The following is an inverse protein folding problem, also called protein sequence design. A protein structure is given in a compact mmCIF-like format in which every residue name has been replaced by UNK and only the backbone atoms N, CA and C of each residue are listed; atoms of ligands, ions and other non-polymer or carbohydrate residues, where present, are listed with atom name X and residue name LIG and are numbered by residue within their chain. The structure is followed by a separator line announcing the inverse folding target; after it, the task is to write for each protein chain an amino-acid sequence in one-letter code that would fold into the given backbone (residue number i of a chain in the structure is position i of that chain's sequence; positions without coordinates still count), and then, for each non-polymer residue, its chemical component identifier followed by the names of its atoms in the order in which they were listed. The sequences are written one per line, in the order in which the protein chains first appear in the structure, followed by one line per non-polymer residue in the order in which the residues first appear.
data_IF_755341873428
#
_entry.id   IF_755341873428
#
_cell.length_a   1.000
_cell.length_b   1.000
_cell.length_c   1.000
_cell.angle_alpha   90.00
_cell.angle_beta   90.00
_cell.angle_gamma   90.00
#
_symmetry.space_group_name_H-M   'P 1'
#
loop_
_entity.id
_entity.type
_entity.pdbx_description
1 polymer ?
#
# COMPACT_ATOMS: atom_id res chain seq x y z
N UNK A 1 -31.90 39.82 -35.07
CA UNK A 1 -30.94 38.68 -35.33
C UNK A 1 -29.72 38.78 -34.44
N UNK A 2 -29.90 39.66 -33.89
CA UNK A 2 -28.37 39.65 -32.58
C UNK A 2 -29.01 38.53 -31.52
N UNK A 3 -30.30 38.60 -31.07
CA UNK A 3 -30.29 37.35 -29.93
C UNK A 3 -30.24 36.06 -30.27
N UNK A 4 -30.65 35.80 -31.28
CA UNK A 4 -30.55 34.36 -31.88
C UNK A 4 -28.87 34.39 -32.28
N UNK A 5 -28.21 34.95 -32.65
CA UNK A 5 -26.35 34.69 -32.65
C UNK A 5 -25.97 34.84 -31.04
N UNK A 6 -26.27 35.55 -30.30
CA UNK A 6 -25.57 35.51 -28.64
C UNK A 6 -26.12 34.18 -28.24
N UNK A 7 -27.45 33.84 -28.57
CA UNK A 7 -27.81 32.34 -27.65
C UNK A 7 -27.32 31.08 -28.63
N UNK A 8 -27.02 31.12 -29.63
CA UNK A 8 -26.58 29.87 -30.51
C UNK A 8 -24.88 29.95 -29.87
N UNK A 9 -23.98 31.44 -29.85
CA UNK A 9 -22.84 31.23 -29.11
C UNK A 9 -22.67 30.60 -27.44
N UNK A 10 -23.67 31.34 -26.75
CA UNK A 10 -23.91 30.85 -25.72
C UNK A 10 -24.02 28.81 -25.59
N UNK A 11 -24.95 28.66 -26.24
CA UNK A 11 -25.41 26.90 -26.27
C UNK A 11 -24.41 26.15 -26.64
N UNK A 12 -23.27 26.67 -27.35
CA UNK A 12 -21.89 26.09 -27.90
C UNK A 12 -20.99 26.39 -27.10
N UNK A 13 -20.84 27.25 -26.48
CA UNK A 13 -20.25 27.02 -24.71
C UNK A 13 -20.44 26.82 -23.99
N UNK A 14 -21.50 26.07 -24.05
CA UNK A 14 -21.84 25.69 -22.26
C UNK A 14 -21.68 23.96 -22.73
N UNK A 15 -21.90 23.78 -24.24
CA UNK A 15 -21.50 22.19 -24.86
C UNK A 15 -20.02 21.70 -25.09
N UNK A 16 -19.31 22.92 -25.47
CA UNK A 16 -17.85 22.99 -25.14
C UNK A 16 -17.64 22.36 -23.89
N UNK A 17 -17.73 22.07 -22.94
CA UNK A 17 -16.99 21.67 -22.18
C UNK A 17 -17.43 19.99 -21.87
N UNK A 18 -17.98 19.70 -22.47
CA UNK A 18 -18.51 18.34 -22.86
C UNK A 18 -17.83 17.55 -23.54
N UNK A 19 -17.65 18.36 -24.72
CA UNK A 19 -17.11 18.09 -26.32
C UNK A 19 -15.61 18.13 -25.94
N UNK A 20 -14.70 19.07 -24.95
CA UNK A 20 -13.84 19.05 -24.84
C UNK A 20 -12.90 17.66 -23.72
N UNK A 21 -14.46 17.30 -23.13
CA UNK A 21 -13.92 16.01 -21.82
C UNK A 21 -13.83 14.68 -22.95
N UNK A 22 -14.78 14.76 -24.13
CA UNK A 22 -14.12 13.37 -24.97
C UNK A 22 -13.65 14.12 -25.97
N UNK A 23 -13.02 14.74 -26.25
CA UNK A 23 -11.65 15.03 -26.79
C UNK A 23 -10.38 14.41 -26.00
N UNK A 24 -10.41 14.70 -24.94
CA UNK A 24 -9.28 14.48 -24.11
C UNK A 24 -9.12 12.92 -24.27
N UNK A 25 -10.26 12.10 -23.88
CA UNK A 25 -10.20 10.55 -23.78
C UNK A 25 -9.75 9.92 -24.95
N UNK A 26 -10.06 10.55 -26.09
CA UNK A 26 -9.62 10.36 -27.18
C UNK A 26 -8.43 10.58 -27.39
N UNK A 27 -7.62 11.51 -27.28
CA UNK A 27 -6.40 11.79 -27.06
C UNK A 27 -5.73 11.38 -26.10
N UNK A 28 -5.99 10.60 -25.00
CA UNK A 28 -5.28 9.89 -24.08
C UNK A 28 -5.55 8.49 -24.20
N UNK A 29 -6.19 8.17 -25.32
CA UNK A 29 -6.13 6.62 -26.49
C UNK A 29 -4.80 6.93 -27.46
N UNK A 30 -4.83 8.03 -28.07
CA UNK A 30 -3.52 8.19 -28.65
C UNK A 30 -2.18 8.39 -28.66
N UNK A 31 -2.29 8.79 -27.30
CA UNK A 31 -0.79 9.57 -26.79
C UNK A 31 -0.50 8.26 -25.66
N UNK A 32 0.50 8.14 -25.51
CA UNK A 32 0.78 7.30 -24.14
C UNK A 32 1.03 8.22 -23.09
N UNK A 33 0.35 7.58 -22.19
CA UNK A 33 0.54 8.60 -20.13
C UNK A 33 1.60 8.26 -20.18
N UNK A 34 2.70 9.68 -19.61
CA UNK A 34 3.66 9.47 -19.38
C UNK A 34 3.86 8.05 -18.39
N UNK A 35 4.97 6.84 -18.76
CA UNK A 35 4.95 5.78 -17.99
C UNK A 35 5.97 6.48 -16.56
N UNK A 36 5.31 5.69 -15.47
CA UNK A 36 5.25 6.30 -14.02
C UNK A 36 7.25 5.65 -14.04
N UNK A 37 7.48 7.04 -13.92
CA UNK A 37 9.58 6.73 -13.99
C UNK A 37 9.24 6.42 -12.10
N UNK A 38 10.10 5.85 -11.82
CA UNK A 38 9.99 5.20 -10.43
C UNK A 38 11.19 6.49 -9.30
N UNK A 39 11.42 7.20 -10.39
CA UNK A 39 13.05 8.03 -9.71
C UNK A 39 12.50 9.65 -9.01
N UNK A 40 11.61 9.92 -9.01
CA UNK A 40 10.81 11.18 -7.99
C UNK A 40 10.09 11.01 -6.98
N UNK A 41 10.20 11.22 -5.61
CA UNK A 41 9.99 11.78 -4.69
C UNK A 41 8.30 11.90 -4.19
N UNK A 42 7.81 11.88 -5.62
CA UNK A 42 6.43 12.21 -5.23
C UNK A 42 5.79 11.43 -6.52
N UNK A 43 5.59 9.89 -7.37
CA UNK A 43 5.19 9.39 -8.01
C UNK A 43 3.94 9.60 -7.82
N UNK A 44 2.74 9.77 -9.30
CA UNK A 44 1.25 10.08 -9.50
C UNK A 44 1.01 8.51 -9.71
N UNK A 45 0.63 8.01 -8.63
CA UNK A 45 -0.32 6.79 -8.52
C UNK A 45 -1.13 6.96 -9.47
N UNK A 46 -1.96 6.23 -10.43
CA UNK A 46 -2.93 6.15 -10.87
C UNK A 46 -3.21 4.74 -11.59
N UNK A 47 -4.39 4.52 -12.60
CA UNK A 47 -4.54 3.60 -13.49
C UNK A 47 -3.83 2.86 -14.26
N UNK A 48 -2.78 3.83 -14.69
CA UNK A 48 -1.62 3.45 -15.74
C UNK A 48 -0.63 3.34 -15.21
N UNK A 49 -0.20 3.86 -14.02
CA UNK A 49 1.40 4.13 -13.36
C UNK A 49 1.31 2.68 -12.17
N UNK A 50 0.38 2.35 -12.04
CA UNK A 50 0.47 1.63 -10.69
C UNK A 50 1.15 0.39 -10.85
N UNK A 51 1.77 -0.06 -12.04
CA UNK A 51 2.62 -1.06 -12.11
C UNK A 51 3.64 -0.47 -12.59
N UNK A 52 4.89 -0.95 -12.00
CA UNK A 52 6.55 -0.88 -12.56
C UNK A 52 7.89 -1.83 -12.81
N UNK A 53 7.49 -2.86 -12.70
CA UNK A 53 8.43 -3.83 -12.79
C UNK A 53 7.33 -5.37 -13.46
N UNK A 54 8.25 -6.25 -13.98
CA UNK A 54 7.57 -7.63 -13.98
C UNK A 54 8.62 -8.62 -13.26
N UNK A 55 7.99 -9.87 -12.55
CA UNK A 55 7.60 -10.36 -11.20
C UNK A 55 8.51 -10.97 -10.99
N UNK A 56 8.82 -11.27 -9.57
CA UNK A 56 9.63 -11.95 -9.12
C UNK A 56 8.94 -13.53 -9.18
N UNK A 57 9.86 -14.72 -8.84
CA UNK A 57 8.84 -15.96 -8.93
C UNK A 57 7.38 -16.10 -8.00
N UNK A 58 6.56 -17.11 -8.78
CA UNK A 58 5.30 -17.26 -7.88
C UNK A 58 6.22 -18.51 -7.26
N UNK A 59 5.65 -18.23 -5.59
CA UNK A 59 5.32 -19.45 -4.96
C UNK A 59 4.45 -20.69 -5.44
N UNK A 60 4.90 -22.06 -5.77
CA UNK A 60 4.52 -23.28 -6.03
C UNK A 60 2.96 -23.36 -5.33
N UNK A 61 1.68 -23.56 -5.90
CA UNK A 61 0.98 -24.20 -4.82
C UNK A 61 0.91 -25.24 -3.78
N UNK A 62 1.77 -26.34 -4.41
CA UNK A 62 2.35 -27.08 -3.36
C UNK A 62 3.32 -26.90 -1.92
N UNK A 63 2.92 -25.71 -1.82
CA UNK A 63 4.15 -24.65 -0.83
C UNK A 63 2.73 -24.26 -0.24
N UNK A 64 1.70 -24.48 -0.26
CA UNK A 64 0.73 -23.48 0.10
C UNK A 64 -0.41 -24.68 0.71
N UNK A 65 -0.17 -24.21 2.68
CA UNK A 65 -1.05 -24.62 3.37
C UNK A 65 -2.21 -23.89 4.34
N UNK A 66 -3.12 -24.17 5.42
CA UNK A 66 -4.06 -23.39 5.81
C UNK A 66 -3.34 -23.40 7.05
N UNK A 67 -2.79 -22.23 7.13
CA UNK A 67 -2.24 -21.65 8.88
C UNK A 67 -3.09 -22.55 10.08
N UNK A 68 -2.62 -22.91 11.34
CA UNK A 68 -3.21 -22.66 12.70
C UNK A 68 -3.29 -21.42 12.99
N UNK A 69 -4.45 -20.83 12.58
CA UNK A 69 -4.35 -19.54 13.11
C UNK A 69 -6.13 -19.43 12.82
N UNK A 70 -6.81 -18.47 14.11
CA UNK A 70 -8.29 -18.62 14.53
C UNK A 70 -8.84 -17.62 13.04
N UNK A 71 -8.15 -16.85 12.92
CA UNK A 71 -8.37 -16.03 11.65
C UNK A 71 -8.56 -16.18 10.38
N UNK A 72 -7.43 -16.88 10.41
CA UNK A 72 -6.81 -17.86 9.11
C UNK A 72 -6.99 -19.22 8.33
N UNK A 73 -8.13 -20.07 9.33
CA UNK A 73 -8.15 -21.38 9.76
C UNK A 73 -9.23 -21.78 8.19
N UNK A 74 -9.45 -21.22 7.04
CA UNK A 74 -9.61 -21.23 5.48
C UNK A 74 -9.07 -20.76 4.49
N UNK A 75 -8.12 -19.73 4.92
CA UNK A 75 -7.17 -18.89 4.31
C UNK A 75 -5.98 -19.89 3.85
N UNK A 76 -5.67 -20.13 2.34
CA UNK A 76 -4.47 -20.43 2.58
C UNK A 76 -3.19 -19.34 2.07
N UNK A 77 -2.19 -20.32 3.00
CA UNK A 77 -0.98 -18.82 2.75
C UNK A 77 0.03 -19.84 2.54
N UNK A 78 0.93 -19.19 1.63
CA UNK A 78 2.74 -20.07 1.97
C UNK A 78 3.19 -20.63 2.78
N UNK A 79 3.78 -21.36 2.88
CA UNK A 79 4.33 -22.03 3.99
C UNK A 79 5.70 -20.97 4.92
N UNK A 80 6.11 -20.45 3.45
CA UNK A 80 7.23 -19.67 4.17
C UNK A 80 6.19 -18.13 4.96
N UNK A 81 5.59 -17.91 4.65
CA UNK A 81 4.31 -16.65 5.53
C UNK A 81 4.44 -17.11 6.69
N UNK A 82 3.59 -18.73 6.61
CA UNK A 82 3.27 -19.03 8.17
C UNK A 82 4.46 -18.99 8.98
N UNK A 83 5.39 -19.96 8.59
CA UNK A 83 6.62 -19.73 9.17
C UNK A 83 7.23 -18.44 9.53
N UNK A 84 6.84 -17.24 8.89
CA UNK A 84 7.01 -16.07 8.72
C UNK A 84 6.37 -15.45 10.08
N UNK A 85 5.03 -15.62 10.61
CA UNK A 85 3.60 -15.39 11.08
C UNK A 85 4.25 -16.04 12.42
N UNK A 86 5.24 -17.58 12.81
CA UNK A 86 5.05 -17.74 13.40
C UNK A 86 6.87 -17.23 14.07
N UNK A 87 7.50 -17.11 13.63
CA UNK A 87 8.40 -16.42 13.83
C UNK A 87 7.97 -14.99 14.86
N UNK A 88 7.45 -14.13 13.56
CA UNK A 88 6.98 -13.16 14.40
C UNK A 88 6.27 -12.81 15.88
N UNK A 89 5.54 -13.85 16.25
CA UNK A 89 4.83 -14.31 17.34
C UNK A 89 5.94 -14.69 18.65
N UNK A 90 7.07 -15.35 18.34
CA UNK A 90 7.83 -15.94 18.97
C UNK A 90 8.85 -15.19 19.28
N UNK A 91 8.61 -13.95 18.79
CA UNK A 91 10.17 -13.18 18.85
C UNK A 91 9.98 -12.05 20.18
N UNK A 92 10.88 -11.66 21.17
CA UNK A 92 10.86 -11.24 22.06
C UNK A 92 10.10 -10.28 22.32
N UNK A 93 10.37 -9.28 21.24
CA UNK A 93 9.83 -7.65 21.42
C UNK A 93 8.41 -7.82 21.17
N UNK A 94 7.91 -8.84 20.56
CA UNK A 94 6.25 -9.29 19.93
C UNK A 94 5.94 -9.99 20.87
N UNK A 95 6.46 -10.97 21.79
CA UNK A 95 6.04 -11.91 22.80
C UNK A 95 5.82 -11.35 24.45
N UNK A 96 6.48 -10.08 24.81
CA UNK A 96 6.69 -10.01 25.90
C UNK A 96 5.91 -8.34 26.21
N UNK A 97 5.19 -7.94 25.22
CA UNK A 97 4.67 -6.35 25.89
C UNK A 97 3.31 -6.64 25.08
N UNK A 98 1.94 -7.36 25.80
CA UNK A 98 0.50 -6.92 25.00
C UNK A 98 0.27 -5.43 24.72
N UNK A 99 1.10 -4.33 25.45
CA UNK A 99 0.41 -2.92 25.16
C UNK A 99 1.30 -2.58 23.85
N UNK A 100 2.10 -2.96 23.38
CA UNK A 100 3.02 -2.65 22.66
C UNK A 100 1.90 -1.45 21.32
N UNK A 101 2.55 -0.33 20.61
CA UNK A 101 2.29 -0.30 19.78
C UNK A 101 2.36 -0.75 17.90
N UNK A 102 1.59 -1.02 17.11
CA UNK A 102 2.16 -2.14 16.62
C UNK A 102 1.59 -1.02 14.81
N UNK A 103 2.10 -0.97 13.78
CA UNK A 103 1.81 0.23 13.00
C UNK A 103 1.60 -1.45 11.96
N UNK A 104 0.69 -1.74 11.41
CA UNK A 104 0.56 -2.93 10.50
C UNK A 104 0.19 -2.24 9.20
N UNK A 105 1.10 -2.42 8.04
CA UNK A 105 1.17 -1.92 7.02
C UNK A 105 1.12 -2.93 6.09
N UNK A 106 0.83 -4.16 6.30
CA UNK A 106 0.50 -5.56 5.17
C UNK A 106 -0.98 -5.75 4.77
N UNK A 107 -1.14 -6.72 4.16
CA UNK A 107 -2.43 -6.92 4.21
C UNK A 107 -2.83 -8.31 4.90
N UNK A 108 -2.08 -8.48 6.24
CA UNK A 108 -2.19 -9.59 6.95
C UNK A 108 -2.72 -8.56 8.44
N UNK A 109 -3.46 -7.75 7.96
CA UNK A 109 -4.59 -6.92 8.97
C UNK A 109 -5.36 -7.94 10.24
N UNK A 110 -5.29 -9.47 9.95
CA UNK A 110 -6.28 -9.91 10.59
C UNK A 110 -5.30 -10.06 12.28
N UNK A 111 -4.25 -10.61 12.02
CA UNK A 111 -2.87 -10.24 12.97
C UNK A 111 -3.57 -9.91 14.52
N UNK A 112 -3.91 -8.77 14.58
CA UNK A 112 -4.47 -7.49 14.99
C UNK A 112 -5.08 -9.15 16.27
N UNK A 113 -5.74 -9.71 15.92
CA UNK A 113 -6.62 -11.24 16.64
C UNK A 113 -5.73 -11.70 16.84
N UNK A 114 -4.66 -12.32 16.51
CA UNK A 114 -3.87 -13.86 16.76
C UNK A 114 -3.11 -13.06 17.58
N UNK A 115 -2.51 -11.41 17.64
CA UNK A 115 -1.47 -11.13 18.55
C UNK A 115 -1.61 -10.05 18.78
N UNK A 116 -2.60 -9.69 19.51
CA UNK A 116 -3.43 -8.53 20.13
C UNK A 116 -2.08 -6.88 20.43
N UNK A 117 -2.52 -6.22 19.46
CA UNK A 117 -1.65 -4.92 19.94
C UNK A 117 -2.84 -3.67 20.16
N UNK A 118 -2.10 -2.31 20.36
CA UNK A 118 -3.01 -1.24 20.48
C UNK A 118 -2.96 -0.69 19.12
N UNK A 119 -3.86 -0.82 18.29
CA UNK A 119 -4.01 0.06 16.87
C UNK A 119 -4.50 1.34 17.13
N UNK A 120 -3.78 2.21 16.04
CA UNK A 120 -3.81 3.74 16.00
C UNK A 120 -5.72 3.58 15.41
N UNK A 121 -6.25 4.92 16.05
CA UNK A 121 -7.67 5.08 15.69
C UNK A 121 -7.82 6.46 15.63
N UNK A 122 -8.77 7.28 15.00
CA UNK A 122 -9.09 8.21 14.45
C UNK A 122 -9.73 8.33 13.56
N UNK A 123 -10.55 9.64 13.01
CA UNK A 123 -10.95 10.54 12.27
C UNK A 123 -9.61 11.00 10.92
N UNK A 124 -8.95 10.97 11.84
CA UNK A 124 -7.49 11.05 10.09
C UNK A 124 -6.26 9.96 10.26
N UNK A 125 -7.03 8.90 10.64
CA UNK A 125 -6.38 7.67 10.25
C UNK A 125 -6.83 6.88 9.18
N UNK A 126 -5.78 6.29 8.10
CA UNK A 126 -6.58 6.25 6.79
C UNK A 126 -7.26 5.16 7.27
N UNK A 127 -8.29 4.26 6.30
CA UNK A 127 -8.69 2.63 6.04
C UNK A 127 -7.71 1.78 5.75
N UNK A 128 -7.11 2.32 4.67
CA UNK A 128 -6.11 1.09 4.14
C UNK A 128 -5.08 2.38 3.90
N UNK A 129 -3.38 1.20 4.04
CA UNK A 129 -2.31 1.90 3.85
C UNK A 129 -1.98 2.30 2.22
N UNK A 130 -3.02 2.30 1.14
CA UNK A 130 -2.35 2.06 -0.08
C UNK A 130 -2.30 3.68 -0.37
N UNK A 131 -1.19 4.19 -1.12
CA UNK A 131 -0.94 5.25 -1.46
C UNK A 131 -2.37 5.70 -2.64
N UNK A 132 -2.51 6.94 -2.58
CA UNK A 132 -3.79 7.32 -3.73
C UNK A 132 -5.19 6.51 -3.89
N UNK A 133 -5.06 5.39 -2.78
CA UNK A 133 -6.73 4.93 -2.73
C UNK A 133 -7.51 5.08 -1.11
N UNK A 134 -6.67 4.81 0.24
CA UNK A 134 -6.73 4.97 1.55
C UNK A 134 -5.93 5.99 2.50
N UNK A 135 -4.40 6.29 1.78
CA UNK A 135 -3.80 6.90 2.42
C UNK A 135 -3.43 8.28 1.20
N UNK A 136 -3.61 9.45 1.52
CA UNK A 136 -2.63 10.31 0.41
C UNK A 136 -1.14 11.04 1.08
N UNK A 137 -0.66 11.68 0.66
CA UNK A 137 0.79 12.73 1.08
C UNK A 137 0.90 13.05 1.78
N UNK A 138 -0.25 13.50 2.49
CA UNK A 138 -0.67 14.02 4.04
C UNK A 138 -0.43 13.32 4.95
N UNK A 139 -1.13 12.24 4.73
CA UNK A 139 -1.26 11.16 5.98
C UNK A 139 0.15 10.11 5.57
N UNK A 140 1.02 10.17 4.11
CA UNK A 140 1.82 9.12 4.13
C UNK A 140 3.44 10.48 5.13
N UNK A 141 3.07 11.44 5.11
CA UNK A 141 3.95 12.60 5.79
C UNK A 141 3.88 12.18 7.51
N UNK A 142 2.91 12.48 8.01
CA UNK A 142 2.24 11.92 9.58
C UNK A 142 2.82 10.80 9.57
N UNK A 143 2.58 9.70 8.60
CA UNK A 143 3.62 8.36 9.62
C UNK A 143 4.86 8.58 9.43
N UNK A 144 5.37 9.00 8.29
CA UNK A 144 7.06 9.32 8.15
C UNK A 144 7.23 10.12 9.90
N UNK A 145 6.74 11.18 10.01
CA UNK A 145 7.05 11.74 11.32
C UNK A 145 6.71 10.87 12.50
N UNK A 146 5.83 10.14 12.83
CA UNK A 146 5.48 9.14 13.50
C UNK A 146 6.71 7.97 13.67
N UNK A 147 6.99 7.53 12.95
CA UNK A 147 8.28 6.68 12.25
C UNK A 147 9.72 7.27 13.11
N UNK A 148 9.67 8.32 12.77
CA UNK A 148 10.86 9.35 12.83
C UNK A 148 11.10 9.75 14.31
N UNK A 149 9.49 9.67 15.04
CA UNK A 149 9.15 9.87 16.50
C UNK A 149 9.47 8.73 17.32
N UNK A 150 9.37 7.48 16.71
CA UNK A 150 9.75 6.19 17.21
C UNK A 150 8.25 6.12 17.98
N UNK A 151 7.37 6.24 17.62
CA UNK A 151 6.14 6.07 18.13
C UNK A 151 5.29 4.50 18.01
N UNK A 152 6.08 3.54 17.27
CA UNK A 152 5.64 2.16 17.45
C UNK A 152 6.55 1.45 18.11
N UNK A 153 6.18 0.96 18.57
CA UNK A 153 7.58 -0.82 18.67
C UNK A 153 7.48 -1.94 17.86
N UNK A 154 6.36 -2.09 17.19
CA UNK A 154 6.68 -3.51 16.01
C UNK A 154 6.18 -2.40 14.50
N UNK A 155 6.45 -2.73 13.75
CA UNK A 155 6.40 -1.85 12.44
C UNK A 155 6.45 -3.07 11.16
N UNK A 156 4.78 -3.57 10.90
CA UNK A 156 5.00 -4.64 9.46
C UNK A 156 5.05 -3.36 8.50
N UNK A 157 6.08 -3.48 7.27
CA UNK A 157 6.11 -2.76 5.84
C UNK A 157 5.69 -4.05 5.11
N UNK A 158 4.64 -4.17 4.37
CA UNK A 158 4.61 -4.74 2.75
C UNK A 158 5.23 -4.14 2.02
N UNK A 159 6.67 -4.62 1.26
CA UNK A 159 6.78 -3.92 -0.07
C UNK A 159 6.47 -4.46 -1.15
N UNK A 160 6.16 -4.08 -2.19
CA UNK A 160 5.84 -5.16 -3.34
C UNK A 160 6.84 -4.48 -4.74
N UNK A 161 7.88 -5.30 -5.01
CA UNK A 161 8.60 -4.30 -6.16
C UNK A 161 7.61 -4.02 -7.13
N UNK A 162 6.93 -5.10 -7.98
CA UNK A 162 5.95 -4.37 -8.86
C UNK A 162 4.99 -3.58 -9.16
N UNK A 163 4.65 -3.04 -8.12
CA UNK A 163 3.51 -1.86 -7.66
C UNK A 163 4.11 -0.40 -7.26
N UNK A 164 4.14 0.17 -8.11
CA UNK A 164 4.09 1.80 -7.98
C UNK A 164 3.73 2.23 -6.28
N UNK A 165 4.15 2.26 -5.29
CA UNK A 165 3.58 2.86 -3.85
C UNK A 165 2.69 2.35 -3.42
N UNK A 166 2.16 0.64 -4.06
CA UNK A 166 1.45 0.13 -3.63
C UNK A 166 1.32 0.20 -1.43
N UNK A 167 2.20 0.16 -0.72
CA UNK A 167 2.62 1.08 0.10
C UNK A 167 3.42 2.46 0.12
N UNK A 168 3.33 3.54 0.81
CA UNK A 168 4.39 4.59 0.33
C UNK A 168 5.73 4.07 0.24
N UNK A 169 6.72 4.26 -0.47
CA UNK A 169 8.03 4.27 -0.54
C UNK A 169 8.86 5.05 0.55
N UNK A 170 8.45 6.05 0.01
CA UNK A 170 8.85 7.27 1.40
C UNK A 170 8.94 6.90 2.87
N UNK A 171 7.80 6.02 3.27
CA UNK A 171 7.92 5.14 4.59
C UNK A 171 8.82 3.76 4.81
N UNK A 172 8.95 3.67 4.06
CA UNK A 172 9.64 2.45 3.69
C UNK A 172 11.03 2.85 3.75
N UNK A 173 11.76 3.90 3.34
CA UNK A 173 12.99 4.11 2.98
C UNK A 173 12.89 5.26 4.51
N UNK A 174 12.07 6.25 5.03
CA UNK A 174 11.73 6.27 6.21
C UNK A 174 12.52 5.05 7.42
N UNK A 175 11.42 4.33 7.56
CA UNK A 175 11.86 2.97 8.48
C UNK A 175 13.04 2.25 8.47
N UNK A 176 13.70 2.18 7.38
CA UNK A 176 14.91 1.45 6.91
C UNK A 176 15.78 2.36 7.30
N UNK A 177 15.93 3.88 8.14
CA UNK A 177 16.78 4.72 8.24
C UNK A 177 16.79 4.65 9.76
N UNK A 178 15.56 4.80 10.45
CA UNK A 178 15.45 4.83 12.03
C UNK A 178 14.76 3.80 12.51
N UNK A 179 14.44 2.84 12.17
CA UNK A 179 14.08 1.76 13.10
C UNK A 179 15.31 0.34 12.16
N UNK A 180 15.59 -0.93 12.75
CA UNK A 180 16.05 -1.87 12.12
C UNK A 180 14.98 -3.02 12.24
N UNK A 181 15.44 -3.56 10.73
CA UNK A 181 14.78 -4.49 10.26
C UNK A 181 15.20 -5.95 10.81
N UNK A 182 14.88 -6.81 11.49
CA UNK A 182 14.42 -7.81 12.27
C UNK A 182 14.03 -9.25 11.50
N UNK A 183 13.38 -9.10 10.58
CA UNK A 183 12.82 -10.50 9.99
C UNK A 183 12.49 -9.77 8.63
N UNK A 184 12.25 -10.87 7.32
CA UNK A 184 11.10 -10.29 6.64
C UNK A 184 11.00 -11.82 5.95
N UNK A 185 9.70 -11.91 5.30
CA UNK A 185 9.04 -13.28 4.66
C UNK A 185 7.75 -13.16 3.61
N UNK A 186 7.55 -13.78 2.95
CA UNK A 186 6.75 -13.62 2.08
C UNK A 186 5.41 -12.88 1.96
N UNK A 187 4.83 -11.87 1.28
CA UNK A 187 3.44 -11.57 1.62
C UNK A 187 2.23 -12.84 1.28
N UNK A 188 1.30 -13.03 1.31
CA UNK A 188 0.51 -14.06 1.21
C UNK A 188 -0.21 -13.43 -0.33
N UNK A 189 0.70 -13.19 -1.65
CA UNK A 189 0.20 -12.73 -2.58
C UNK A 189 0.45 -13.77 -3.57
N UNK A 190 -0.77 -13.74 -5.02
CA UNK A 190 -0.18 -14.77 -5.75
C UNK A 190 -0.02 -13.95 -7.22
N UNK A 191 0.36 -14.82 -8.08
CA UNK A 191 0.58 -14.27 -9.70
C UNK A 191 1.79 -13.07 -9.55
N UNK A 192 1.48 -12.23 -10.21
CA UNK A 192 2.15 -10.57 -10.56
C UNK A 192 2.45 -9.71 -9.50
N UNK A 193 2.10 -9.72 -8.37
CA UNK A 193 1.98 -8.69 -7.44
C UNK A 193 2.77 -9.24 -6.76
N UNK A 194 3.99 -10.52 -6.57
CA UNK A 194 4.60 -11.21 -5.26
C UNK A 194 5.45 -9.71 -4.51
N UNK A 195 4.65 -10.28 -2.78
CA UNK A 195 5.56 -9.18 -2.02
C UNK A 195 5.98 -9.25 -0.87
N UNK A 196 6.92 -8.64 -0.47
CA UNK A 196 7.82 -9.03 1.28
C UNK A 196 7.01 -8.04 2.37
N UNK A 197 7.14 -8.99 3.24
CA UNK A 197 6.80 -8.18 4.52
C UNK A 197 7.68 -8.27 5.65
N UNK A 198 8.31 -7.38 5.64
CA UNK A 198 9.39 -6.60 6.37
C UNK A 198 9.05 -6.04 7.48
N UNK A 199 9.75 -6.62 9.23
CA UNK A 199 9.19 -7.00 10.26
C UNK A 199 10.66 -5.55 10.66
N UNK A 200 10.05 -4.30 11.68
CA UNK A 200 11.07 -3.85 12.04
C UNK A 200 10.52 -3.35 13.64
N UNK A 201 11.58 -2.87 14.34
CA UNK A 201 11.72 -2.64 15.47
C UNK A 201 12.25 -1.36 15.95
N UNK A 202 12.22 -0.48 16.98
CA UNK A 202 12.94 0.48 17.46
C UNK A 202 14.22 0.27 17.98
N UNK A 203 15.28 0.81 17.47
CA UNK A 203 16.39 0.27 17.86
C UNK A 203 16.84 0.30 19.52
#
# INVERSE_FOLDING_TARGET
NKPLLVTTFGILLWWSGVFWKYIQRVVQIVVPPAEAKANTTENIVNRKTYVISNDPPEIPMSQWSIPDLKTLKKIFLPNATIDGIHRLFNNPVVKNNPDRRVLNMTELTPLAVEMPYKEERGLEIPLWYHLGVGMFNKEAQKYEQRIINKQYDVVLFEYIPSLNNFYPFRVRDTLQKVYQKIDSFPAPRRGDTQGIIEVYTKP
#
